data_IF_139972078882
#
_entry.id   IF_139972078882
#
_cell.length_a   1.000
_cell.length_b   1.000
_cell.length_c   1.000
_cell.angle_alpha   90.00
_cell.angle_beta   90.00
_cell.angle_gamma   90.00
#
_symmetry.space_group_name_H-M   'P 1'
#
loop_
_entity.id
_entity.type
_entity.pdbx_description
1 polymer ?
#
# COMPACT_ATOMS: atom_id res chain seq x y z
N UNK A 1 4.28 12.66 7.25
CA UNK A 1 3.04 13.09 6.88
C UNK A 1 2.41 13.97 8.11
N UNK A 2 1.52 15.07 7.97
CA UNK A 2 1.34 15.98 9.29
C UNK A 2 0.09 15.44 9.45
N UNK A 3 -0.77 14.90 10.52
CA UNK A 3 -1.69 14.66 10.93
C UNK A 3 -2.59 15.56 11.45
N UNK A 4 -3.73 16.05 10.41
CA UNK A 4 -4.57 16.75 11.90
C UNK A 4 -5.19 16.76 12.38
N UNK A 5 -5.66 15.98 12.28
CA UNK A 5 -6.14 15.37 13.78
C UNK A 5 -5.31 15.11 15.17
N UNK A 6 -4.34 14.93 14.98
CA UNK A 6 -3.47 14.62 15.97
C UNK A 6 -2.22 15.93 16.61
N UNK A 7 -2.50 16.55 15.27
CA UNK A 7 -1.28 17.80 15.58
C UNK A 7 -0.01 17.26 15.32
N UNK A 8 0.82 16.46 14.96
CA UNK A 8 1.76 15.94 14.74
C UNK A 8 2.33 15.77 13.65
N UNK A 9 3.44 15.11 13.58
CA UNK A 9 3.86 15.19 12.43
C UNK A 9 4.63 13.35 12.35
N UNK A 10 4.21 12.62 11.34
CA UNK A 10 4.61 10.78 11.48
C UNK A 10 5.46 10.94 10.34
N UNK A 11 6.64 10.33 10.32
CA UNK A 11 7.25 9.50 9.30
C UNK A 11 7.18 8.31 9.47
N UNK A 12 7.56 7.06 8.35
CA UNK A 12 7.44 6.14 8.27
C UNK A 12 8.32 5.28 7.25
N UNK A 13 8.71 4.17 7.69
CA UNK A 13 9.91 3.30 6.66
C UNK A 13 9.32 2.08 6.87
N UNK A 14 8.93 1.77 5.72
CA UNK A 14 8.29 0.71 5.10
C UNK A 14 8.90 -0.18 4.06
N UNK A 15 9.43 -1.31 4.57
CA UNK A 15 10.31 -2.68 3.97
C UNK A 15 9.05 -3.45 3.60
N UNK A 16 9.06 -3.49 1.93
CA UNK A 16 8.19 -4.22 1.14
C UNK A 16 8.95 -5.71 1.41
N UNK A 17 7.60 -6.90 1.80
CA UNK A 17 8.01 -7.99 1.88
C UNK A 17 8.32 -8.84 0.30
N UNK A 18 8.89 -9.98 0.35
CA UNK A 18 8.91 -10.67 -1.49
C UNK A 18 7.38 -10.76 -1.37
N UNK A 19 6.89 -10.98 -0.75
CA UNK A 19 5.22 -11.33 -1.50
C UNK A 19 4.58 -10.24 -1.52
N UNK A 20 4.69 -9.31 -1.32
CA UNK A 20 4.24 -8.12 -1.86
C UNK A 20 5.19 -7.36 -3.46
N UNK A 21 6.37 -7.60 -3.54
CA UNK A 21 6.84 -7.67 -4.83
C UNK A 21 6.56 -8.51 -5.73
N UNK A 22 5.99 -10.06 -5.24
CA UNK A 22 5.38 -10.88 -6.05
C UNK A 22 4.45 -10.47 -6.44
N UNK A 23 3.59 -9.87 -6.33
CA UNK A 23 2.49 -9.22 -6.06
C UNK A 23 2.49 -8.17 -7.35
N UNK A 24 3.22 -7.23 -7.26
CA UNK A 24 3.24 -6.32 -8.14
C UNK A 24 4.22 -6.68 -9.66
N UNK A 25 4.65 -8.05 -9.45
CA UNK A 25 5.46 -8.16 -10.66
C UNK A 25 4.63 -9.44 -11.21
N UNK A 26 3.43 -10.24 -10.87
CA UNK A 26 2.50 -11.05 -11.37
C UNK A 26 1.90 -10.50 -12.03
N UNK A 27 1.86 -11.17 -13.24
CA UNK A 27 0.84 -10.52 -14.52
C UNK A 27 -0.55 -11.19 -14.55
N UNK A 28 -1.68 -10.27 -13.96
CA UNK A 28 -3.03 -10.37 -13.95
C UNK A 28 -3.92 -10.18 -15.47
N UNK A 29 -4.98 -10.86 -15.63
CA UNK A 29 -5.87 -10.15 -16.40
C UNK A 29 -6.74 -8.76 -16.55
N UNK A 30 -6.69 -7.95 -17.49
CA UNK A 30 -7.49 -6.55 -16.73
C UNK A 30 -8.95 -7.01 -17.46
N UNK A 31 -9.83 -6.95 -16.00
CA UNK A 31 -10.96 -6.60 -16.08
C UNK A 31 -11.44 -5.65 -17.03
N UNK A 32 -10.77 -4.43 -16.93
CA UNK A 32 -11.68 -3.63 -17.81
C UNK A 32 -10.68 -3.36 -19.31
N UNK A 33 -9.77 -4.25 -19.87
CA UNK A 33 -9.45 -4.25 -21.17
C UNK A 33 -8.82 -5.77 -21.34
N UNK A 34 -9.87 -5.89 -21.88
CA UNK A 34 -9.88 -7.76 -22.41
C UNK A 34 -8.40 -7.83 -23.40
N UNK A 35 -7.44 -9.01 -23.08
CA UNK A 35 -6.42 -9.38 -23.41
C UNK A 35 -5.56 -8.47 -23.04
N UNK A 36 -5.60 -7.26 -22.55
CA UNK A 36 -4.42 -6.64 -21.56
C UNK A 36 -3.58 -7.22 -20.43
N UNK A 37 -2.74 -7.30 -20.47
CA UNK A 37 -1.93 -7.81 -18.75
C UNK A 37 -1.94 -6.49 -17.88
N UNK A 38 -2.73 -6.81 -16.53
CA UNK A 38 -2.71 -5.99 -16.10
C UNK A 38 -1.28 -6.68 -14.78
N UNK A 39 -0.65 -5.20 -14.20
CA UNK A 39 0.16 -5.07 -13.04
C UNK A 39 -0.20 -4.77 -12.04
N UNK A 40 -0.04 -4.76 -10.49
CA UNK A 40 -0.79 -3.97 -9.62
C UNK A 40 0.88 -3.14 -9.16
N UNK A 41 0.34 -2.34 -9.55
CA UNK A 41 1.34 -1.00 -9.93
C UNK A 41 1.40 0.05 -9.29
N UNK A 42 -0.07 0.50 -8.75
CA UNK A 42 -0.90 1.07 -7.65
C UNK A 42 -0.82 1.02 -6.19
N UNK A 43 0.49 1.67 -5.07
CA UNK A 43 0.21 1.33 -3.84
C UNK A 43 -0.75 2.50 -3.48
N UNK A 44 -1.43 1.99 -2.15
CA UNK A 44 -2.09 3.39 -0.90
C UNK A 44 -1.60 2.60 0.05
N UNK A 45 -1.35 4.09 0.95
CA UNK A 45 -0.59 3.98 2.05
C UNK A 45 -1.95 5.21 2.45
N UNK A 46 -2.02 4.94 4.20
CA UNK A 46 -2.78 5.28 4.81
C UNK A 46 -2.54 5.63 5.86
N UNK A 47 -2.26 6.96 6.90
CA UNK A 47 -2.25 6.91 8.05
C UNK A 47 -3.34 7.51 8.81
N UNK A 48 -3.83 6.23 9.93
CA UNK A 48 -4.93 6.22 11.08
C UNK A 48 -4.53 7.13 11.89
N UNK A 49 -5.55 8.07 12.97
CA UNK A 49 -4.78 8.80 14.19
C UNK A 49 -4.25 7.50 14.94
N UNK A 50 -3.44 7.81 15.59
CA UNK A 50 -2.75 7.72 16.96
C UNK A 50 -1.19 6.97 15.76
N UNK A 51 -1.08 7.27 14.44
CA UNK A 51 -0.19 6.73 13.98
C UNK A 51 0.14 5.52 13.29
N UNK A 52 -0.69 5.02 13.05
CA UNK A 52 -0.93 3.30 12.44
C UNK A 52 -0.82 3.61 11.13
N UNK A 53 -0.10 3.36 10.94
CA UNK A 53 0.16 3.13 8.80
C UNK A 53 -0.12 1.59 8.51
N UNK A 54 -1.08 1.47 7.27
CA UNK A 54 -1.26 0.52 6.74
C UNK A 54 -1.30 0.61 5.41
N UNK A 55 -0.90 0.12 4.16
CA UNK A 55 -0.39 -0.22 2.74
C UNK A 55 -1.34 -1.18 2.45
N UNK A 56 -1.90 -0.98 1.01
CA UNK A 56 -2.84 -1.88 0.05
C UNK A 56 -2.31 -1.17 -1.33
N UNK A 57 -2.22 -2.52 -1.90
CA UNK A 57 -2.27 -2.15 -3.40
C UNK A 57 -3.66 -2.60 -4.19
N UNK A 58 -3.38 -1.34 -5.33
CA UNK A 58 -5.19 -1.57 -5.84
C UNK A 58 -5.24 -3.00 -6.92
N UNK A 59 -6.95 -3.11 -7.25
CA UNK A 59 -6.91 -4.22 -7.60
C UNK A 59 -7.75 -4.57 -8.97
N UNK A 60 -7.25 -3.37 -9.87
CA UNK A 60 -8.21 -3.21 -11.25
C UNK A 60 -9.84 -3.45 -10.85
N UNK A 61 -10.07 -2.46 -10.10
CA UNK A 61 -11.56 -2.60 -10.20
C UNK A 61 -12.44 -3.77 -8.98
N UNK A 62 -11.49 -4.63 -7.99
CA UNK A 62 -11.65 -5.34 -7.01
C UNK A 62 -11.47 -4.63 -5.87
N UNK A 63 -11.61 -5.01 -4.85
CA UNK A 63 -11.45 -4.36 -3.71
C UNK A 63 -9.58 -4.18 -3.31
N UNK A 64 -9.39 -3.20 -2.83
CA UNK A 64 -7.93 -3.34 -2.83
C UNK A 64 -6.87 -3.86 -1.78
N UNK A 65 -5.89 -4.80 -1.93
CA UNK A 65 -5.55 -6.19 -1.20
C UNK A 65 -4.10 -5.00 -0.23
N UNK A 66 -4.92 -5.91 1.09
CA UNK A 66 -3.81 -5.03 2.27
C UNK A 66 -2.13 -6.16 2.61
N UNK A 67 -1.75 -5.11 2.35
CA UNK A 67 -0.03 -5.61 2.15
C UNK A 67 0.64 -5.28 3.84
N UNK A 68 1.35 -6.41 3.72
CA UNK A 68 2.11 -7.09 5.17
C UNK A 68 3.45 -6.69 5.04
N UNK A 69 4.09 -5.61 5.23
CA UNK A 69 5.08 -5.15 5.56
C UNK A 69 6.45 -5.82 6.01
N UNK A 70 8.19 -6.15 5.21
CA UNK A 70 8.37 -6.70 6.08
C UNK A 70 8.98 -6.21 7.35
N UNK A 71 8.72 -5.19 7.21
CA UNK A 71 9.32 -4.23 8.87
C UNK A 71 8.39 -2.66 8.40
N UNK A 72 8.06 -1.93 9.54
CA UNK A 72 7.24 -1.06 9.48
C UNK A 72 7.56 -0.13 10.70
N UNK A 73 8.19 0.45 10.44
CA UNK A 73 8.69 1.82 11.70
C UNK A 73 7.56 2.92 11.46
N UNK A 74 7.10 3.50 12.52
CA UNK A 74 6.56 5.15 12.36
C UNK A 74 7.23 5.47 13.68
N UNK A 75 7.62 6.83 13.09
CA UNK A 75 8.43 7.66 14.13
C UNK A 75 7.26 9.00 14.63
N UNK A 76 7.72 9.66 15.46
CA UNK A 76 6.87 11.05 15.74
C UNK A 76 7.73 11.95 15.80
N UNK A 77 7.89 13.14 15.23
CA UNK A 77 8.25 14.65 15.86
C UNK A 77 7.71 15.24 16.25
#
# INVERSE_FOLDING_TARGET
WDSVIDKKAYETEIWFSRETWQQMTTAYADTYKPGKTYYRDNMIIGLAPGGTVRVWLENNGDPVVLQRPARQFTLTG
#
